data_IF_940424629573
#
_entry.id   IF_940424629573
#
_cell.length_a   1.000
_cell.length_b   1.000
_cell.length_c   1.000
_cell.angle_alpha   90.00
_cell.angle_beta   90.00
_cell.angle_gamma   90.00
#
_symmetry.space_group_name_H-M   'P 1'
#
loop_
_entity.id
_entity.type
_entity.pdbx_description
1 polymer ?
#
# COMPACT_ATOMS: atom_id res chain seq x y z
N UNK A 1 51.94 -21.08 25.45
CA UNK A 1 52.12 -20.20 24.17
C UNK A 1 50.29 -20.19 23.85
N UNK A 2 49.91 -19.38 24.18
CA UNK A 2 48.52 -19.10 23.47
C UNK A 2 47.30 -20.18 23.97
N UNK A 3 46.70 -19.80 25.00
CA UNK A 3 44.98 -19.96 25.74
C UNK A 3 45.06 -18.58 25.07
N UNK A 4 43.47 -17.68 24.74
CA UNK A 4 41.98 -19.07 24.47
C UNK A 4 41.86 -17.95 23.32
N UNK A 5 41.23 -18.59 22.18
CA UNK A 5 40.36 -18.14 21.30
C UNK A 5 39.24 -18.12 21.56
N UNK A 6 38.36 -19.28 22.29
CA UNK A 6 37.22 -19.14 22.80
C UNK A 6 36.47 -18.27 23.87
N UNK A 7 37.18 -17.08 24.61
CA UNK A 7 37.19 -16.20 24.96
C UNK A 7 36.22 -14.68 24.55
N UNK A 8 37.10 -14.36 23.50
CA UNK A 8 37.13 -13.65 22.91
C UNK A 8 35.63 -13.64 21.91
N UNK A 9 35.16 -14.86 21.08
CA UNK A 9 34.22 -15.60 20.21
C UNK A 9 32.95 -15.22 21.32
N UNK A 10 33.22 -15.75 22.70
CA UNK A 10 32.13 -15.80 24.12
C UNK A 10 31.89 -14.31 24.02
N UNK A 11 32.51 -13.12 24.23
CA UNK A 11 32.38 -12.24 24.44
C UNK A 11 31.48 -11.19 23.54
N UNK A 12 32.16 -11.43 22.38
CA UNK A 12 31.45 -11.26 21.17
C UNK A 12 30.01 -11.37 20.75
N UNK A 13 29.58 -12.74 20.78
CA UNK A 13 28.15 -13.38 21.06
C UNK A 13 27.56 -13.26 21.92
N UNK A 14 28.05 -12.91 23.09
CA UNK A 14 27.14 -12.18 24.38
C UNK A 14 26.63 -11.12 24.27
N UNK A 15 27.48 -10.35 23.16
CA UNK A 15 27.33 -8.65 22.53
C UNK A 15 26.02 -8.61 22.12
N UNK A 16 26.18 -9.24 20.99
CA UNK A 16 24.68 -10.04 19.70
C UNK A 16 23.53 -10.11 20.69
N UNK A 17 23.95 -10.95 21.41
CA UNK A 17 23.07 -11.24 22.68
C UNK A 17 21.96 -10.89 23.39
N UNK A 18 22.69 -9.78 23.61
CA UNK A 18 21.98 -8.39 24.46
C UNK A 18 21.41 -7.45 23.60
N UNK A 19 21.10 -7.68 22.36
CA UNK A 19 20.43 -7.01 21.27
C UNK A 19 19.04 -7.15 22.16
N UNK A 20 18.26 -6.53 22.31
CA UNK A 20 16.98 -6.27 23.66
C UNK A 20 16.01 -7.38 23.35
N UNK A 21 15.67 -8.77 23.82
CA UNK A 21 14.81 -9.59 24.06
C UNK A 21 13.47 -8.68 24.65
N UNK A 22 13.71 -7.02 23.99
CA UNK A 22 12.24 -6.53 24.52
C UNK A 22 11.13 -6.79 23.86
N UNK A 23 9.98 -7.76 24.37
CA UNK A 23 8.66 -7.83 23.60
C UNK A 23 8.67 -6.92 23.27
N UNK A 24 8.77 -6.67 21.43
CA UNK A 24 8.31 -5.51 20.92
C UNK A 24 7.08 -5.43 20.98
N UNK A 25 6.02 -4.41 21.43
CA UNK A 25 4.90 -3.84 21.79
C UNK A 25 4.13 -3.81 20.15
N UNK A 26 4.19 -4.98 18.83
CA UNK A 26 4.40 -5.28 17.54
C UNK A 26 3.30 -4.59 17.21
N UNK A 27 1.98 -4.28 17.74
CA UNK A 27 0.99 -4.02 18.04
C UNK A 27 0.41 -2.24 17.65
N UNK A 28 1.58 -2.21 18.23
CA UNK A 28 1.39 0.02 18.29
C UNK A 28 2.29 0.57 17.24
N UNK A 29 3.33 0.04 17.07
CA UNK A 29 4.19 1.05 16.08
C UNK A 29 4.23 0.08 14.97
N UNK A 30 3.40 -0.67 14.18
CA UNK A 30 2.57 -1.58 12.98
C UNK A 30 2.04 -0.61 12.60
N UNK A 31 1.35 0.07 13.14
CA UNK A 31 0.16 1.09 12.80
C UNK A 31 0.58 2.35 12.23
N UNK A 32 1.73 2.91 12.02
CA UNK A 32 2.54 4.17 10.94
C UNK A 32 2.73 2.99 9.57
N UNK A 33 1.48 3.05 9.39
CA UNK A 33 0.42 2.79 7.93
C UNK A 33 0.81 3.88 6.72
N UNK A 34 2.26 3.16 6.59
CA UNK A 34 2.75 4.16 4.94
C UNK A 34 1.26 4.32 4.11
N UNK A 35 0.20 5.36 4.05
CA UNK A 35 -0.32 5.25 2.87
C UNK A 35 0.44 5.24 1.90
N UNK A 36 -0.32 4.02 0.77
CA UNK A 36 0.10 3.93 -0.39
C UNK A 36 0.00 5.61 -1.00
N UNK A 37 1.15 5.79 -1.67
CA UNK A 37 1.40 7.11 -2.84
C UNK A 37 0.49 6.39 -4.21
N UNK A 38 -0.79 7.23 -3.99
CA UNK A 38 -1.23 7.02 -5.42
C UNK A 38 -1.47 8.02 -6.16
N UNK A 39 -1.06 7.98 -7.42
CA UNK A 39 -1.24 9.48 -8.28
C UNK A 39 -2.31 9.08 -9.59
N UNK A 40 -2.79 9.65 -10.15
CA UNK A 40 -3.98 9.61 -11.27
C UNK A 40 -3.37 9.80 -12.56
N UNK A 41 -2.25 9.30 -13.22
CA UNK A 41 -1.66 9.88 -14.70
C UNK A 41 -2.26 10.55 -15.63
N UNK A 42 -3.30 9.59 -15.85
CA UNK A 42 -4.12 9.93 -17.02
C UNK A 42 -5.53 9.67 -16.95
N UNK A 43 -6.61 9.95 -16.89
CA UNK A 43 -7.59 9.62 -17.52
C UNK A 43 -8.40 9.47 -18.75
N UNK A 44 -7.94 8.31 -19.47
CA UNK A 44 -8.47 7.57 -20.97
C UNK A 44 -9.57 8.03 -20.59
N UNK A 45 -10.54 7.86 -20.46
CA UNK A 45 -12.23 8.07 -20.35
C UNK A 45 -12.95 8.32 -19.42
N UNK A 46 -14.22 8.87 -19.24
CA UNK A 46 -15.08 8.61 -18.03
C UNK A 46 -14.83 7.48 -17.37
N UNK A 47 -14.82 6.43 -18.32
CA UNK A 47 -15.03 4.94 -17.22
C UNK A 47 -13.22 4.31 -16.93
N UNK A 48 -12.47 5.03 -17.91
CA UNK A 48 -11.32 4.12 -17.59
C UNK A 48 -10.10 5.75 -16.76
N UNK A 49 -9.05 4.86 -15.80
CA UNK A 49 -8.18 5.84 -15.38
C UNK A 49 -6.90 5.03 -15.54
N UNK A 50 -5.41 5.69 -15.76
CA UNK A 50 -4.26 5.31 -15.25
C UNK A 50 -3.42 5.61 -14.08
N UNK A 51 -3.36 4.91 -13.42
CA UNK A 51 -2.77 5.22 -12.16
C UNK A 51 -1.36 4.36 -11.63
N UNK A 52 -0.46 5.41 -11.33
CA UNK A 52 0.64 4.89 -10.58
C UNK A 52 0.23 4.62 -8.87
N UNK A 53 0.63 3.69 -8.35
CA UNK A 53 0.35 3.30 -6.86
C UNK A 53 2.13 2.81 -6.21
N UNK A 54 2.48 3.39 -5.57
CA UNK A 54 3.86 2.94 -4.60
C UNK A 54 3.24 2.46 -3.27
N UNK A 55 3.71 1.28 -2.88
CA UNK A 55 3.27 0.74 -1.18
C UNK A 55 4.00 -0.19 -0.81
N UNK A 56 4.41 -0.15 0.45
CA UNK A 56 4.95 -1.22 0.81
C UNK A 56 4.61 -2.50 1.32
N UNK A 57 3.34 -2.75 1.48
CA UNK A 57 3.07 -3.76 1.24
C UNK A 57 2.39 -5.09 0.11
N UNK A 58 1.93 -3.56 -1.21
CA UNK A 58 1.34 -4.36 -2.19
C UNK A 58 2.37 -3.99 -3.26
N UNK A 59 3.34 -3.07 -3.32
CA UNK A 59 4.33 -2.89 -4.04
C UNK A 59 4.07 -1.62 -5.07
N UNK A 60 4.95 -1.80 -6.19
CA UNK A 60 4.67 -0.26 -7.75
C UNK A 60 4.17 -1.13 -8.28
N UNK A 61 3.05 -0.21 -8.48
CA UNK A 61 2.23 -0.31 -10.24
C UNK A 61 2.57 1.13 -10.52
N UNK A 62 3.64 1.40 -12.12
CA UNK A 62 3.68 2.29 -12.66
C UNK A 62 2.29 2.89 -13.58
N UNK A 63 1.76 2.18 -13.98
CA UNK A 63 0.90 2.47 -15.38
C UNK A 63 -0.46 0.77 -14.91
N UNK A 64 -1.18 1.35 -14.32
CA UNK A 64 -2.30 0.25 -13.79
C UNK A 64 -3.79 1.14 -14.32
N UNK A 65 -4.24 0.19 -15.21
CA UNK A 65 -5.72 0.49 -15.97
C UNK A 65 -6.94 0.45 -14.36
N UNK A 66 -7.15 1.64 -14.63
CA UNK A 66 -8.55 1.50 -13.23
C UNK A 66 -9.77 2.05 -13.93
N UNK A 67 -11.35 0.75 -13.63
CA UNK A 67 -12.43 0.46 -14.26
C UNK A 67 -13.05 1.53 -13.38
N UNK A 68 -14.16 1.87 -13.50
CA UNK A 68 -15.38 2.57 -13.16
C UNK A 68 -16.55 1.57 -12.76
N UNK A 69 -16.83 1.73 -11.89
CA UNK A 69 -17.31 0.37 -10.78
C UNK A 69 -18.30 0.92 -9.86
N UNK A 70 -19.56 0.09 -9.73
CA UNK A 70 -20.32 0.41 -8.20
C UNK A 70 -19.69 0.00 -7.09
N UNK A 71 -19.55 0.97 -6.01
CA UNK A 71 -18.79 0.11 -4.74
C UNK A 71 -19.65 -0.88 -4.31
N UNK A 72 -19.06 -2.31 -4.30
CA UNK A 72 -19.99 -3.24 -3.40
C UNK A 72 -19.63 -3.57 -1.89
N UNK A 73 -18.82 -2.51 -1.18
CA UNK A 73 -18.70 -2.46 -0.15
C UNK A 73 -18.28 -1.06 0.32
N UNK A 74 -18.40 -1.02 1.59
CA UNK A 74 -18.04 0.45 2.17
C UNK A 74 -16.25 -0.03 2.34
N UNK A 75 -15.56 1.41 1.91
CA UNK A 75 -14.23 1.81 1.72
C UNK A 75 -13.27 2.79 2.40
N UNK A 76 -12.32 2.95 1.79
CA UNK A 76 -11.80 4.68 1.99
C UNK A 76 -10.77 4.80 0.87
N UNK A 77 -11.53 6.46 -0.05
CA UNK A 77 -10.39 6.49 -0.90
C UNK A 77 -8.95 6.86 -1.06
N UNK A 78 -8.46 5.63 -1.77
CA UNK A 78 -6.95 5.71 -1.25
C UNK A 78 -6.40 6.46 -1.81
N UNK A 79 -6.96 7.72 -2.52
CA UNK A 79 -6.43 9.20 -3.35
C UNK A 79 -6.74 10.59 -2.33
N UNK A 80 -8.12 10.09 -1.79
CA UNK A 80 -8.58 11.48 -0.80
C UNK A 80 -8.50 11.53 0.24
N UNK A 81 -8.71 9.71 0.86
CA UNK A 81 -8.92 9.68 2.55
C UNK A 81 -10.26 9.59 2.56
N UNK A 82 -11.14 10.13 2.01
CA UNK A 82 -12.83 10.04 1.83
C UNK A 82 -13.38 8.41 2.68
N UNK A 83 -14.55 8.54 2.74
CA UNK A 83 -15.15 7.45 3.03
C UNK A 83 -15.90 6.75 1.49
N UNK A 84 -15.97 5.80 1.23
CA UNK A 84 -16.82 5.16 0.33
C UNK A 84 -18.11 4.82 1.10
N UNK A 85 -18.94 4.27 0.81
CA UNK A 85 -20.41 3.66 0.90
C UNK A 85 -20.36 2.54 -0.26
N UNK A 86 -21.09 1.39 0.15
CA UNK A 86 -21.79 0.55 -0.57
C UNK A 86 -22.58 1.23 -2.08
N UNK A 87 -22.46 1.26 -3.17
CA UNK A 87 -23.48 2.00 -3.90
C UNK A 87 -22.65 2.90 -4.67
N UNK A 88 -21.37 3.58 -4.28
CA UNK A 88 -20.63 4.21 -4.66
C UNK A 88 -20.38 4.23 -6.41
N UNK A 89 -19.97 5.52 -6.95
CA UNK A 89 -19.05 5.23 -8.19
C UNK A 89 -17.62 5.41 -8.02
N UNK A 90 -16.92 4.24 -7.86
CA UNK A 90 -15.27 4.38 -7.51
C UNK A 90 -14.98 4.01 -8.95
N UNK A 91 -13.14 4.26 -9.40
CA UNK A 91 -12.39 3.41 -10.21
C UNK A 91 -11.51 2.57 -8.91
N UNK A 92 -11.21 1.60 -9.83
CA UNK A 92 -10.83 0.23 -9.26
C UNK A 92 -9.65 -0.57 -10.48
N UNK A 93 -8.57 -1.29 -9.63
CA UNK A 93 -7.66 -2.01 -10.55
C UNK A 93 -9.22 -2.97 -11.38
N UNK A 94 -8.54 -2.73 -12.97
CA UNK A 94 -8.88 -3.95 -13.31
C UNK A 94 -7.74 -5.57 -13.10
N UNK A 95 -8.81 -6.43 -12.94
CA UNK A 95 -8.10 -7.82 -12.49
C UNK A 95 -8.29 -8.42 -14.26
N UNK A 96 -7.05 -8.66 -14.65
CA UNK A 96 -6.87 -9.43 -15.40
C UNK A 96 -6.36 -10.93 -14.89
N UNK A 97 -6.58 -12.16 -14.79
CA UNK A 97 -6.17 -13.45 -14.20
C UNK A 97 -6.10 -13.19 -12.82
N UNK A 98 -4.93 -13.41 -11.83
CA UNK A 98 -5.05 -13.65 -10.64
C UNK A 98 -4.92 -11.62 -10.14
N UNK A 99 -5.70 -11.43 -9.29
CA UNK A 99 -6.28 -10.44 -8.53
C UNK A 99 -4.68 -9.66 -8.04
N UNK A 100 -3.92 -8.36 -8.56
CA UNK A 100 -2.89 -7.50 -7.94
C UNK A 100 -3.51 -7.51 -6.32
N UNK A 101 -1.99 -7.08 -5.53
CA UNK A 101 -2.24 -7.39 -3.91
C UNK A 101 -2.91 -6.02 -3.59
N UNK A 102 -3.34 -4.82 -4.62
CA UNK A 102 -3.72 -3.58 -4.57
C UNK A 102 -5.10 -3.74 -5.21
N UNK A 103 -6.28 -5.31 -5.33
CA UNK A 103 -7.22 -5.11 -6.14
C UNK A 103 -8.62 -4.89 -5.72
N UNK A 104 -8.46 -4.43 -4.24
CA UNK A 104 -9.36 -3.84 -3.18
C UNK A 104 -9.36 -2.33 -3.10
N UNK A 105 -8.62 -1.46 -3.52
CA UNK A 105 -8.12 -0.41 -3.40
C UNK A 105 -9.12 0.18 -4.86
N UNK A 106 -9.59 1.74 -3.52
CA UNK A 106 -10.92 2.30 -4.34
C UNK A 106 -10.84 3.31 -4.49
N UNK A 107 -11.22 4.32 -5.62
CA UNK A 107 -10.96 6.14 -5.75
C UNK A 107 -12.51 6.77 -6.17
N UNK A 108 -12.80 7.22 -5.24
CA UNK A 108 -14.33 7.56 -5.61
C UNK A 108 -14.27 8.19 -6.76
N UNK A 109 -15.41 8.39 -7.68
CA UNK A 109 -15.19 8.98 -9.25
C UNK A 109 -15.25 10.56 -9.27
N UNK A 110 -15.90 10.91 -7.72
CA UNK A 110 -16.11 12.64 -7.98
C UNK A 110 -14.77 13.52 -7.62
N UNK A 111 -13.71 12.52 -6.86
CA UNK A 111 -12.61 13.36 -6.14
C UNK A 111 -11.50 13.47 -7.46
N UNK A 112 -11.93 12.81 -8.33
CA UNK A 112 -11.12 12.79 -9.87
C UNK A 112 -11.77 13.57 -10.68
N UNK A 113 -11.12 14.99 -11.10
CA UNK A 113 -11.96 16.09 -11.72
C UNK A 113 -12.81 15.78 -12.82
N UNK A 114 -13.33 16.51 -13.21
CA UNK A 114 -14.30 16.01 -14.65
C UNK A 114 -13.56 16.82 -15.82
N UNK A 115 -13.57 16.10 -16.63
CA UNK A 115 -12.68 17.06 -17.75
C UNK A 115 -12.93 18.30 -18.05
N UNK A 116 -12.00 19.34 -18.11
CA UNK A 116 -13.22 20.60 -18.83
C UNK A 116 -13.04 19.92 -20.00
N UNK A 117 -14.03 19.87 -20.67
CA UNK A 117 -14.78 19.59 -22.00
C UNK A 117 -14.05 20.83 -22.78
N UNK A 118 -13.11 20.22 -23.81
CA UNK A 118 -12.52 20.84 -25.07
C UNK A 118 -13.72 20.14 -26.26
#
# INVERSE_FOLDING_TARGET
MFETSSDVWSRTVAMISRVDKRPRSAVAHAQEWTQPTVRVLERATSQTLTVSWCDSRTGHYGHQTWGRRIARRAGTCVLSGHGIAAGDLVYSPHVRGSPPANAEAMIIASCVAPDPIA
#
